data_IF_670101123544
#
_entry.id   IF_670101123544
#
_cell.length_a   1.000
_cell.length_b   1.000
_cell.length_c   1.000
_cell.angle_alpha   90.00
_cell.angle_beta   90.00
_cell.angle_gamma   90.00
#
_symmetry.space_group_name_H-M   'P 1'
#
loop_
_entity.id
_entity.type
_entity.pdbx_description
1 polymer ?
#
# COMPACT_ATOMS: atom_id res chain seq x y z
N UNK A 1 10.22 -40.40 -3.34
CA UNK A 1 10.80 -39.61 -2.43
C UNK A 1 10.42 -38.23 -2.28
N UNK A 2 9.19 -37.91 -1.92
CA UNK A 2 8.95 -36.40 -2.08
C UNK A 2 10.05 -35.85 -1.37
N UNK A 3 10.53 -34.16 -1.66
CA UNK A 3 11.46 -33.75 -0.83
C UNK A 3 10.49 -32.25 -0.17
N UNK A 4 9.86 -32.34 1.09
CA UNK A 4 9.00 -31.53 1.51
C UNK A 4 10.00 -30.17 1.92
N UNK A 5 10.07 -28.97 1.18
CA UNK A 5 10.29 -27.90 1.53
C UNK A 5 10.26 -27.31 2.58
N UNK A 6 10.74 -27.46 3.57
CA UNK A 6 10.72 -26.89 5.05
C UNK A 6 10.44 -25.15 5.37
N UNK A 7 9.31 -25.44 5.46
CA UNK A 7 9.01 -24.05 6.03
C UNK A 7 9.55 -23.83 7.15
N UNK A 8 10.40 -22.74 7.50
CA UNK A 8 11.07 -21.85 8.10
C UNK A 8 10.45 -21.16 9.27
N UNK A 9 9.79 -21.63 10.05
CA UNK A 9 9.25 -20.47 11.03
C UNK A 9 10.52 -19.22 11.86
N UNK A 10 10.67 -18.27 11.46
CA UNK A 10 11.01 -17.09 11.98
C UNK A 10 10.56 -15.98 11.76
N UNK A 11 10.33 -15.40 12.74
CA UNK A 11 9.50 -13.74 13.15
C UNK A 11 10.58 -12.94 11.75
N UNK A 12 9.95 -13.03 10.61
CA UNK A 12 11.05 -11.97 10.04
C UNK A 12 10.46 -10.70 10.12
N UNK A 13 11.22 -10.00 10.56
CA UNK A 13 11.17 -8.33 11.08
C UNK A 13 11.62 -8.08 9.71
N UNK A 14 10.65 -8.17 8.66
CA UNK A 14 10.08 -7.57 7.09
C UNK A 14 11.04 -6.03 6.87
N UNK A 15 12.05 -5.47 6.28
CA UNK A 15 11.83 -4.48 6.14
C UNK A 15 10.30 -3.82 5.27
N UNK A 16 10.03 -2.51 5.39
CA UNK A 16 8.98 -2.80 4.47
C UNK A 16 9.29 -1.90 3.24
N UNK A 17 8.27 -2.17 2.62
CA UNK A 17 8.70 -1.74 0.80
C UNK A 17 7.97 -0.73 0.34
N UNK A 18 8.94 0.36 0.19
CA UNK A 18 8.88 1.43 -0.21
C UNK A 18 8.73 1.62 -1.97
N UNK A 19 7.29 2.17 -1.91
CA UNK A 19 6.76 2.35 -3.88
C UNK A 19 7.05 3.94 -3.48
N UNK A 20 7.75 4.71 -4.75
CA UNK A 20 8.11 5.91 -5.03
C UNK A 20 7.36 6.57 -6.21
N UNK A 21 6.71 7.29 -5.53
CA UNK A 21 6.08 7.95 -7.62
C UNK A 21 7.36 8.61 -8.54
N UNK A 22 6.51 8.63 -9.75
CA UNK A 22 7.14 8.93 -10.77
C UNK A 22 8.13 10.54 -10.64
N UNK A 23 7.33 11.36 -9.91
CA UNK A 23 8.19 12.34 -9.91
C UNK A 23 9.37 12.63 -8.66
N UNK A 24 10.00 11.41 -7.89
CA UNK A 24 10.81 11.45 -7.35
C UNK A 24 10.72 11.83 -5.92
N UNK A 25 9.43 12.76 -5.52
CA UNK A 25 9.11 13.59 -4.48
C UNK A 25 9.09 12.64 -3.33
N UNK A 26 9.84 12.74 -1.96
CA UNK A 26 9.78 11.83 -0.89
C UNK A 26 8.45 12.29 -0.26
N UNK A 27 7.74 13.01 -0.24
CA UNK A 27 5.76 13.51 0.10
C UNK A 27 5.34 11.91 -0.45
N UNK A 28 5.35 11.81 -1.41
CA UNK A 28 4.42 10.93 -2.77
C UNK A 28 5.57 9.62 -2.35
N UNK A 29 4.83 8.65 -1.15
CA UNK A 29 5.28 7.19 -1.13
C UNK A 29 4.41 6.71 -0.67
N UNK A 30 4.57 5.45 -1.47
CA UNK A 30 3.56 4.54 -0.30
C UNK A 30 4.52 3.25 0.30
N UNK A 31 4.18 3.21 1.50
CA UNK A 31 4.93 2.15 2.12
C UNK A 31 4.45 1.13 2.75
N UNK A 32 4.34 -0.28 2.53
CA UNK A 32 3.59 -1.77 2.86
C UNK A 32 4.90 -2.16 3.65
N UNK A 33 3.91 -2.30 4.89
CA UNK A 33 4.52 -3.50 6.00
C UNK A 33 3.58 -4.56 6.01
N UNK A 34 4.20 -5.62 6.40
CA UNK A 34 3.64 -7.33 6.38
C UNK A 34 3.50 -6.90 7.57
N UNK A 35 2.36 -7.80 8.33
CA UNK A 35 2.80 -8.22 9.24
C UNK A 35 2.25 -9.47 10.00
N UNK A 36 3.19 -10.35 10.31
CA UNK A 36 3.07 -12.12 9.81
C UNK A 36 2.11 -12.65 10.47
N UNK A 37 1.64 -11.98 12.24
CA UNK A 37 0.80 -12.25 13.04
C UNK A 37 -0.80 -12.41 12.76
N UNK A 38 -0.88 -11.44 11.80
CA UNK A 38 -2.31 -10.93 11.39
C UNK A 38 -2.61 -11.40 9.61
N UNK A 39 -1.43 -12.42 8.78
CA UNK A 39 -0.79 -12.49 7.91
C UNK A 39 -1.86 -10.84 6.90
N UNK A 40 -1.93 -9.64 7.22
CA UNK A 40 -1.90 -8.50 6.26
C UNK A 40 -0.89 -7.49 6.53
N UNK A 41 -1.56 -7.17 4.88
CA UNK A 41 0.07 -6.17 4.54
C UNK A 41 -0.73 -4.82 5.13
N UNK A 42 -0.38 -3.98 5.81
CA UNK A 42 -0.73 -2.54 5.73
C UNK A 42 -0.45 -1.46 4.68
N UNK A 43 -1.06 -0.43 4.45
CA UNK A 43 -0.54 0.01 2.94
C UNK A 43 -0.78 1.30 3.50
N UNK A 44 0.19 2.25 3.65
CA UNK A 44 0.35 3.74 4.59
C UNK A 44 0.95 4.28 2.99
N UNK A 45 -0.25 5.32 2.68
CA UNK A 45 0.07 6.32 1.72
C UNK A 45 0.46 7.70 2.75
N UNK A 46 1.80 8.07 2.35
CA UNK A 46 2.21 9.67 2.54
C UNK A 46 1.52 10.95 1.88
N UNK A 47 0.07 11.62 2.54
CA UNK A 47 -0.47 12.40 1.47
C UNK A 47 0.12 13.60 0.75
N UNK A 48 -0.70 13.52 0.14
CA UNK A 48 -0.04 14.44 -1.27
C UNK A 48 -0.44 15.98 -0.40
N UNK A 49 0.29 16.74 -1.16
CA UNK A 49 0.13 18.36 -0.47
C UNK A 49 -1.04 18.83 -1.13
N UNK A 50 -2.12 18.30 -0.93
CA UNK A 50 -3.54 19.18 -1.32
C UNK A 50 -3.59 20.88 -0.96
N UNK A 51 -3.66 20.82 -2.24
CA UNK A 51 -3.98 23.02 -1.87
C UNK A 51 -5.43 23.42 -0.81
N UNK A 52 -5.17 24.64 -0.27
CA UNK A 52 -6.40 25.08 0.75
C UNK A 52 -7.45 25.06 0.80
N UNK A 53 -7.73 24.84 -0.67
CA UNK A 53 -9.36 24.98 -0.50
C UNK A 53 -9.92 23.46 -0.66
N UNK A 54 -9.08 22.38 -1.40
CA UNK A 54 -9.42 21.01 -0.73
C UNK A 54 -9.25 20.38 -0.18
N UNK A 55 -8.71 21.12 1.03
CA UNK A 55 -8.54 20.61 2.84
C UNK A 55 -9.63 20.98 2.94
N UNK A 56 -10.01 22.67 2.83
CA UNK A 56 -11.21 23.31 3.60
C UNK A 56 -12.60 22.58 3.15
N UNK A 57 -12.89 22.02 1.84
CA UNK A 57 -13.70 21.18 2.02
C UNK A 57 -13.93 19.32 2.27
N UNK A 58 -12.74 19.30 2.40
CA UNK A 58 -12.98 17.74 2.88
C UNK A 58 -12.93 17.96 4.78
N UNK A 59 -12.72 19.36 5.32
CA UNK A 59 -12.51 19.26 6.60
C UNK A 59 -14.12 19.86 7.06
N UNK A 60 -15.18 20.64 5.95
CA UNK A 60 -16.46 20.48 6.16
C UNK A 60 -17.40 19.62 6.04
N UNK A 61 -16.91 18.70 5.16
CA UNK A 61 -17.38 17.27 5.15
C UNK A 61 -17.45 16.67 6.20
N UNK A 62 -16.34 16.41 7.05
CA UNK A 62 -15.70 16.08 8.58
C UNK A 62 -16.87 16.44 9.42
N UNK A 63 -17.09 17.66 9.44
CA UNK A 63 -17.87 18.32 10.39
C UNK A 63 -18.95 18.26 10.34
N UNK A 64 -19.66 17.87 8.90
CA UNK A 64 -21.51 17.53 8.61
C UNK A 64 -21.50 15.69 8.85
N UNK A 65 -20.75 15.43 9.51
CA UNK A 65 -20.66 14.18 9.70
C UNK A 65 -20.24 12.81 9.07
N UNK A 66 -19.72 13.19 7.38
CA UNK A 66 -19.05 12.15 6.66
C UNK A 66 -17.87 11.34 7.05
N UNK A 67 -18.54 10.60 7.60
CA UNK A 67 -17.53 9.49 8.15
C UNK A 67 -17.75 8.37 6.84
N UNK A 68 -16.57 8.44 5.70
CA UNK A 68 -15.90 7.60 5.19
C UNK A 68 -15.85 6.21 6.11
N UNK A 69 -16.15 5.05 5.43
CA UNK A 69 -15.79 3.84 6.85
C UNK A 69 -14.94 2.88 6.79
N UNK A 70 -13.83 4.00 6.07
CA UNK A 70 -12.32 3.46 6.08
C UNK A 70 -11.01 4.55 6.40
N UNK A 71 -12.09 5.94 6.49
CA UNK A 71 -11.03 6.95 7.01
C UNK A 71 -10.85 8.25 5.61
N UNK A 72 -10.46 9.21 6.09
CA UNK A 72 -10.74 10.59 4.82
C UNK A 72 -9.26 10.56 4.43
N UNK A 73 -8.60 9.60 3.74
CA UNK A 73 -7.39 9.09 3.45
C UNK A 73 -6.02 8.59 4.40
N UNK A 74 -5.77 7.23 3.88
CA UNK A 74 -4.49 7.17 3.41
C UNK A 74 -4.20 5.57 4.02
N UNK A 75 -4.70 4.93 4.74
CA UNK A 75 -4.43 3.50 4.53
C UNK A 75 -5.47 2.47 4.31
N UNK A 76 -4.87 1.01 4.15
CA UNK A 76 -6.08 -0.08 3.91
C UNK A 76 -5.14 -1.09 3.66
N UNK A 77 -6.17 -2.19 3.98
CA UNK A 77 -5.25 -3.54 4.72
C UNK A 77 -5.28 -4.33 3.17
N UNK A 78 -4.30 -4.78 2.54
CA UNK A 78 -4.53 -6.04 1.80
C UNK A 78 -4.90 -7.21 2.27
N UNK A 79 -5.47 -8.13 1.57
CA UNK A 79 -5.37 -9.50 2.17
C UNK A 79 -5.27 -10.40 1.40
N UNK A 80 -4.54 -11.77 1.02
CA UNK A 80 -3.97 -12.24 0.69
C UNK A 80 -4.89 -12.72 -0.70
N UNK A 81 -6.14 -12.37 -0.98
CA UNK A 81 -6.86 -12.68 -1.90
C UNK A 81 -6.30 -11.68 -3.40
N UNK A 82 -5.83 -10.23 -2.69
CA UNK A 82 -5.04 -9.47 -3.59
C UNK A 82 -4.08 -9.83 -4.58
N UNK A 83 -3.48 -11.12 -4.04
CA UNK A 83 -1.84 -10.99 -4.13
C UNK A 83 -2.03 -11.57 -5.86
N UNK A 84 -2.84 -12.16 -6.34
CA UNK A 84 -3.00 -12.83 -7.94
C UNK A 84 -2.98 -11.13 -9.01
N UNK A 85 -3.68 -9.78 -8.00
CA UNK A 85 -3.50 -8.87 -9.13
C UNK A 85 -2.95 -8.00 -8.73
N UNK A 86 -1.86 -8.10 -7.58
CA UNK A 86 -0.77 -7.26 -7.60
C UNK A 86 0.43 -7.95 -8.59
N UNK A 87 0.39 -9.68 -8.48
CA UNK A 87 1.21 -9.83 -9.57
C UNK A 87 1.26 -9.34 -10.35
N UNK A 88 -0.20 -9.66 -11.59
CA UNK A 88 -0.59 -8.71 -12.23
C UNK A 88 0.16 -7.53 -12.88
N UNK A 89 -0.54 -7.10 -11.80
CA UNK A 89 0.44 -5.32 -11.55
C UNK A 89 1.79 -5.50 -12.28
N UNK A 90 2.81 -6.20 -11.03
CA UNK A 90 3.72 -5.91 -11.39
C UNK A 90 4.16 -6.73 -12.70
N UNK A 91 3.96 -7.22 -13.25
CA UNK A 91 4.13 -8.05 -14.70
C UNK A 91 4.01 -6.99 -15.85
N UNK A 92 3.20 -6.28 -15.50
CA UNK A 92 2.54 -5.08 -16.56
C UNK A 92 3.55 -4.10 -16.15
N UNK A 93 3.98 -3.77 -15.14
CA UNK A 93 5.08 -2.50 -15.44
C UNK A 93 6.18 -3.04 -15.47
N UNK A 94 6.57 -4.29 -15.76
CA UNK A 94 7.60 -5.40 -15.98
C UNK A 94 7.91 -5.10 -17.97
N UNK A 95 6.77 -4.99 -18.30
CA UNK A 95 7.35 -5.10 -19.71
C UNK A 95 6.98 -4.14 -20.01
N UNK A 96 6.47 -2.83 -19.56
CA UNK A 96 6.78 -1.34 -19.78
C UNK A 96 8.18 -1.25 -20.00
N UNK A 97 8.95 -1.56 -18.70
CA UNK A 97 10.60 -1.13 -18.27
C UNK A 97 11.35 -2.22 -19.31
N UNK A 98 10.96 -3.24 -19.94
CA UNK A 98 11.60 -3.66 -21.48
C UNK A 98 11.65 -3.16 -22.82
N UNK A 99 10.04 -2.07 -22.83
CA UNK A 99 10.12 -1.55 -24.05
C UNK A 99 10.60 -0.76 -23.98
N UNK A 100 11.38 0.18 -23.22
CA UNK A 100 11.92 1.76 -22.88
C UNK A 100 13.73 1.50 -23.12
#
# INVERSE_FOLDING_TARGET
>A
MTNQTQHSNSPVNQAPYIFICKCSCTEYQIVVDYDSDDNLAYCHIHLTNQSFWNRLKSGIKYIFGYHCRYGHWDEFIWKPEHAPKLRELADLLSRQAENH
#
